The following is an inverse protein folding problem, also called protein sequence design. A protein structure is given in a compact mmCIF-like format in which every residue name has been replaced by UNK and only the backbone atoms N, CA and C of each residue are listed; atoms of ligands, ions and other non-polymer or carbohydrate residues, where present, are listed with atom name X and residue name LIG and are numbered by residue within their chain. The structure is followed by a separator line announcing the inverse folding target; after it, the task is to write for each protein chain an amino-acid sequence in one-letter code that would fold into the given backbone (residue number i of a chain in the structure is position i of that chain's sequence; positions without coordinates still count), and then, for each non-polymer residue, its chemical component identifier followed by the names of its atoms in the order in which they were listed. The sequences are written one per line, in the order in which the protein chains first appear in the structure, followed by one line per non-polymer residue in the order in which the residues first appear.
data_IF_690888354307
#
_entry.id   IF_690888354307
#
_cell.length_a   1.000
_cell.length_b   1.000
_cell.length_c   1.000
_cell.angle_alpha   90.00
_cell.angle_beta   90.00
_cell.angle_gamma   90.00
#
_symmetry.space_group_name_H-M   'P 1'
#
loop_
_entity.id
_entity.type
_entity.pdbx_description
1 polymer ?
#
# COMPACT_ATOMS: atom_id res chain seq x y z
N UNK A 1 13.30 7.20 28.93
CA UNK A 1 12.54 8.36 28.31
C UNK A 1 12.81 8.78 27.19
N UNK A 2 12.45 8.39 25.69
CA UNK A 2 10.76 8.98 25.50
C UNK A 2 10.79 9.51 24.61
N UNK A 3 12.17 9.22 23.48
CA UNK A 3 12.16 10.47 22.21
C UNK A 3 11.77 9.25 21.18
N UNK A 4 10.58 9.89 20.35
CA UNK A 4 9.49 9.22 19.34
C UNK A 4 10.80 9.05 18.19
N UNK A 5 10.92 7.86 17.61
CA UNK A 5 12.13 7.43 16.77
C UNK A 5 11.92 7.77 15.65
N UNK A 6 11.07 8.84 15.10
CA UNK A 6 10.49 8.94 13.54
C UNK A 6 11.98 9.79 12.83
N UNK A 7 12.70 10.51 13.70
CA UNK A 7 13.67 11.49 13.40
C UNK A 7 15.23 10.68 13.37
N UNK A 8 15.44 9.78 13.56
CA UNK A 8 16.67 8.87 13.95
C UNK A 8 16.88 8.01 12.64
N UNK A 9 16.23 7.85 11.65
CA UNK A 9 16.25 6.34 10.93
C UNK A 9 17.28 6.64 9.95
N UNK A 10 17.19 8.07 9.69
CA UNK A 10 18.18 7.88 8.64
C UNK A 10 19.27 8.66 8.12
N UNK A 11 19.88 8.84 9.84
CA UNK A 11 21.32 9.20 9.83
C UNK A 11 22.02 8.36 10.21
N UNK A 12 21.86 6.87 10.78
CA UNK A 12 22.57 6.26 11.02
C UNK A 12 23.14 4.68 10.08
N UNK A 13 22.36 4.93 8.76
CA UNK A 13 22.91 4.27 8.15
C UNK A 13 24.08 4.36 7.14
N UNK A 14 24.55 5.13 7.46
CA UNK A 14 26.10 6.35 6.57
C UNK A 14 27.59 5.76 6.62
N UNK A 15 27.42 5.23 7.70
CA UNK A 15 28.86 4.23 8.28
C UNK A 15 29.45 2.84 8.10
N UNK A 16 28.59 2.07 7.85
CA UNK A 16 29.31 0.81 7.56
C UNK A 16 28.50 -0.35 6.96
N UNK A 17 28.68 -0.86 5.43
CA UNK A 17 29.10 -2.34 5.76
C UNK A 17 29.67 -2.50 3.77
N UNK A 18 30.43 -3.92 3.62
CA UNK A 18 31.41 -3.91 3.49
C UNK A 18 30.69 -5.35 1.65
N UNK A 19 31.57 -5.18 0.76
CA UNK A 19 30.84 -5.01 -0.95
C UNK A 19 30.92 -6.27 -1.25
N UNK A 20 31.39 -7.72 -0.32
CA UNK A 20 31.82 -8.65 -0.37
C UNK A 20 29.89 -9.66 -0.18
N UNK A 21 29.55 -9.14 0.82
CA UNK A 21 28.19 -9.91 1.56
C UNK A 21 26.72 -10.08 0.37
N UNK A 22 26.59 -8.43 -1.05
CA UNK A 22 25.92 -7.77 -1.21
C UNK A 22 25.64 -8.44 -3.05
N UNK A 23 26.73 -9.38 -3.10
CA UNK A 23 26.99 -10.00 -4.61
C UNK A 23 26.27 -11.39 -4.50
N UNK A 24 26.35 -12.19 -3.11
CA UNK A 24 25.23 -13.41 -2.62
C UNK A 24 24.21 -13.33 -2.82
N UNK A 25 23.19 -12.46 -2.21
CA UNK A 25 21.75 -12.07 -1.90
C UNK A 25 21.09 -11.58 -3.29
N UNK A 26 21.98 -11.03 -3.97
CA UNK A 26 21.52 -10.74 -5.47
C UNK A 26 21.53 -11.33 -6.23
N UNK A 27 22.12 -12.61 -6.47
CA UNK A 27 22.22 -14.16 -6.99
C UNK A 27 20.69 -14.44 -6.67
N UNK A 28 20.68 -14.65 -4.94
CA UNK A 28 19.60 -15.67 -4.74
C UNK A 28 18.32 -15.20 -5.33
N UNK A 29 17.97 -13.77 -5.36
CA UNK A 29 16.79 -12.74 -6.01
C UNK A 29 16.22 -12.65 -6.72
N UNK A 30 17.41 -13.28 -7.80
CA UNK A 30 17.14 -13.27 -9.35
C UNK A 30 16.97 -14.36 -10.06
N UNK A 31 17.08 -15.91 -9.25
CA UNK A 31 16.93 -17.10 -9.14
C UNK A 31 14.71 -16.91 -9.04
N UNK A 32 14.28 -16.32 -8.06
CA UNK A 32 13.01 -15.85 -7.53
C UNK A 32 12.06 -15.16 -8.41
N UNK A 33 12.64 -14.30 -9.11
CA UNK A 33 11.88 -12.97 -10.44
C UNK A 33 11.28 -13.46 -11.21
N UNK A 34 11.40 -14.96 -11.72
CA UNK A 34 10.78 -15.33 -12.32
C UNK A 34 9.44 -15.90 -12.30
N UNK A 35 8.88 -16.01 -11.16
CA UNK A 35 7.66 -16.37 -9.86
C UNK A 35 6.87 -15.49 -9.71
N UNK A 36 7.10 -14.29 -9.34
CA UNK A 36 6.08 -13.26 -8.58
C UNK A 36 5.70 -12.68 -10.18
N UNK A 37 6.58 -12.27 -10.73
CA UNK A 37 5.64 -11.30 -11.95
C UNK A 37 4.55 -11.87 -12.73
N UNK A 38 4.40 -13.26 -12.74
CA UNK A 38 3.43 -14.43 -13.17
C UNK A 38 2.03 -13.73 -12.44
N UNK A 39 2.18 -13.74 -11.17
CA UNK A 39 1.02 -13.67 -10.21
C UNK A 39 0.50 -11.84 -10.44
N UNK A 40 0.84 -11.05 -10.48
CA UNK A 40 0.31 -9.78 -10.45
C UNK A 40 -0.26 -9.35 -11.78
N UNK A 41 0.16 -10.26 -13.00
CA UNK A 41 -0.18 -9.82 -14.52
C UNK A 41 -1.27 -10.87 -14.93
N UNK A 42 -1.26 -12.12 -13.98
CA UNK A 42 -2.26 -12.85 -14.17
C UNK A 42 -3.71 -12.67 -13.39
N UNK A 43 -3.59 -12.53 -12.23
CA UNK A 43 -4.49 -11.09 -11.19
C UNK A 43 -5.40 -9.93 -12.22
N UNK A 44 -4.05 -9.13 -12.96
CA UNK A 44 -5.08 -8.03 -14.46
C UNK A 44 -5.65 -8.87 -15.02
N UNK A 45 -5.09 -10.11 -15.79
CA UNK A 45 -5.82 -10.68 -16.85
C UNK A 45 -7.01 -11.37 -16.59
N UNK A 46 -7.02 -11.73 -15.16
CA UNK A 46 -8.29 -12.23 -14.50
C UNK A 46 -9.22 -11.13 -14.69
N UNK A 47 -8.86 -10.18 -14.17
CA UNK A 47 -9.78 -8.88 -13.91
C UNK A 47 -10.00 -8.45 -14.92
N UNK A 48 -9.83 -8.39 -16.18
CA UNK A 48 -10.39 -8.09 -17.23
C UNK A 48 -10.60 -9.10 -18.25
N UNK A 49 -11.25 -10.46 -18.09
CA UNK A 49 -11.70 -11.93 -18.50
C UNK A 49 -13.38 -11.07 -17.81
N UNK A 50 -13.43 -10.16 -16.36
CA UNK A 50 -14.63 -10.43 -15.99
C UNK A 50 -16.08 -9.16 -16.60
N UNK A 51 -17.34 -9.90 -17.09
CA UNK A 51 -17.90 -8.70 -18.18
C UNK A 51 -18.64 -8.39 -17.02
N UNK A 52 -19.15 -8.92 -16.22
CA UNK A 52 -20.47 -8.33 -15.04
C UNK A 52 -19.53 -8.19 -13.54
N UNK A 53 -18.40 -7.67 -13.56
CA UNK A 53 -18.40 -7.22 -11.89
C UNK A 53 -18.48 -5.83 -11.44
N UNK A 54 -19.30 -5.36 -10.25
CA UNK A 54 -19.32 -3.98 -10.47
C UNK A 54 -17.72 -3.48 -9.75
N UNK A 55 -17.89 -2.43 -9.73
CA UNK A 55 -16.03 -1.15 -9.68
C UNK A 55 -15.05 -2.06 -10.16
N UNK A 56 -15.18 -2.57 -11.22
CA UNK A 56 -13.91 -3.52 -11.98
C UNK A 56 -12.69 -2.19 -12.45
N UNK A 57 -13.02 -0.93 -12.98
CA UNK A 57 -12.05 0.21 -13.42
C UNK A 57 -11.45 0.37 -11.80
N UNK A 58 -12.45 0.42 -11.00
CA UNK A 58 -12.14 1.34 -9.94
C UNK A 58 -10.79 0.25 -8.56
N UNK A 59 -11.13 -0.92 -8.75
CA UNK A 59 -9.99 -2.08 -8.37
C UNK A 59 -9.22 -2.52 -9.29
N UNK A 60 -8.87 -1.83 -10.60
CA UNK A 60 -7.64 -2.16 -11.32
C UNK A 60 -6.91 -0.84 -11.28
N UNK A 61 -7.68 0.46 -10.73
CA UNK A 61 -7.08 1.91 -10.37
C UNK A 61 -6.34 1.48 -9.19
N UNK A 62 -6.80 0.86 -7.90
CA UNK A 62 -6.01 0.28 -6.81
C UNK A 62 -4.81 -0.29 -6.85
N UNK A 63 -4.89 -1.44 -7.61
CA UNK A 63 -4.05 -2.69 -7.87
C UNK A 63 -3.14 -1.82 -8.64
N UNK A 64 -3.07 -0.77 -9.85
CA UNK A 64 -1.78 -0.17 -10.47
C UNK A 64 -1.56 0.85 -9.32
N UNK A 65 -1.91 1.28 -8.15
CA UNK A 65 -1.45 2.36 -7.41
C UNK A 65 -0.21 1.53 -7.00
N UNK A 66 -1.06 0.53 -6.27
CA UNK A 66 -0.26 -0.33 -5.70
C UNK A 66 1.22 -0.58 -5.95
N UNK A 67 1.25 -1.06 -7.52
CA UNK A 67 2.31 -1.41 -8.40
C UNK A 67 3.28 -0.35 -8.64
N UNK A 68 2.92 0.69 -8.25
CA UNK A 68 3.25 1.68 -9.01
C UNK A 68 3.98 1.85 -7.27
N UNK A 69 3.75 2.16 -6.03
CA UNK A 69 4.03 2.33 -4.22
C UNK A 69 5.36 0.93 -4.35
N UNK A 70 5.27 -0.18 -4.82
CA UNK A 70 6.23 -1.15 -4.80
C UNK A 70 6.94 -1.16 -5.93
N UNK A 71 7.25 -0.35 -6.76
CA UNK A 71 8.59 0.53 -7.89
C UNK A 71 9.38 1.29 -6.94
N UNK A 72 8.13 2.17 -6.18
CA UNK A 72 8.98 3.21 -5.67
C UNK A 72 9.27 3.10 -4.39
N UNK A 73 8.80 1.99 -4.04
CA UNK A 73 9.50 1.15 -2.57
C UNK A 73 10.93 0.76 -2.73
N UNK A 74 10.93 0.21 -3.80
CA UNK A 74 12.39 -0.65 -4.77
C UNK A 74 12.98 0.67 -4.38
N UNK A 75 13.11 2.21 -4.59
CA UNK A 75 14.25 2.86 -4.27
C UNK A 75 14.27 3.89 -3.32
N UNK A 76 13.27 3.45 -2.81
CA UNK A 76 13.37 4.80 -1.47
C UNK A 76 13.79 3.59 -0.25
N UNK A 77 13.18 2.39 -0.48
CA UNK A 77 13.58 1.87 1.17
C UNK A 77 14.85 0.75 1.12
N UNK A 78 14.66 0.46 -0.75
CA UNK A 78 15.76 -0.33 -1.01
C UNK A 78 17.15 0.36 -0.90
N UNK A 79 18.43 -0.69 -0.32
CA UNK A 79 19.46 -0.20 -0.42
C UNK A 79 20.65 -0.31 -1.68
N UNK A 80 19.76 -0.04 -2.81
CA UNK A 80 20.41 0.51 -3.84
C UNK A 80 21.17 1.67 -4.09
N UNK A 81 22.20 1.62 -4.77
CA UNK A 81 23.31 3.06 -4.59
C UNK A 81 22.79 4.31 -5.47
N UNK A 82 21.62 4.93 -4.86
CA UNK A 82 21.31 6.37 -5.22
C UNK A 82 22.05 7.35 -5.08
N UNK A 83 22.12 8.60 -5.53
CA UNK A 83 22.07 9.65 -5.08
C UNK A 83 21.51 10.31 -3.97
N UNK A 84 21.49 11.17 -3.24
CA UNK A 84 20.95 11.29 -1.81
C UNK A 84 19.69 11.93 -2.38
N UNK A 85 19.74 13.20 -3.83
CA UNK A 85 18.58 14.05 -4.21
C UNK A 85 17.63 12.82 -5.18
N UNK A 86 18.26 12.00 -5.27
CA UNK A 86 17.11 11.09 -6.62
C UNK A 86 16.33 10.13 -5.47
N UNK A 87 17.22 9.47 -4.11
CA UNK A 87 16.82 8.92 -3.03
C UNK A 87 15.47 9.30 -2.35
N UNK A 88 15.83 10.56 -2.14
CA UNK A 88 14.83 11.91 -1.75
C UNK A 88 13.39 12.28 -2.69
N UNK A 89 13.61 12.15 -3.86
CA UNK A 89 12.74 12.50 -5.16
C UNK A 89 11.92 10.59 -5.19
N UNK A 90 12.08 9.78 -5.26
CA UNK A 90 11.48 8.60 -5.09
C UNK A 90 11.10 8.39 -3.91
N UNK A 91 11.28 8.72 -2.50
CA UNK A 91 10.65 8.43 -1.26
C UNK A 91 9.67 9.68 -1.20
N UNK A 92 9.64 10.86 -1.79
CA UNK A 92 8.50 11.75 -1.85
C UNK A 92 6.92 11.26 -2.65
N UNK A 93 7.17 10.61 -3.36
CA UNK A 93 6.69 10.45 -4.71
C UNK A 93 5.74 8.69 -4.30
N UNK A 94 7.17 8.47 -3.63
CA UNK A 94 6.61 6.93 -2.40
C UNK A 94 5.16 6.97 -1.57
N UNK A 95 5.69 8.18 -0.69
CA UNK A 95 5.06 8.68 0.39
C UNK A 95 3.68 9.48 -0.31
N UNK A 96 4.11 10.37 -1.62
CA UNK A 96 2.07 10.70 -2.11
C UNK A 96 1.57 9.53 -2.43
N UNK A 97 2.09 8.71 -3.10
CA UNK A 97 1.41 7.34 -3.32
C UNK A 97 1.04 6.76 -2.59
N UNK A 98 1.38 6.27 -1.73
CA UNK A 98 0.48 6.08 -0.54
C UNK A 98 -0.36 6.28 -0.32
N UNK A 99 -0.57 7.89 0.13
CA UNK A 99 -1.64 8.94 0.95
C UNK A 99 -2.35 8.87 -0.62
N UNK A 100 -2.25 8.66 -1.66
CA UNK A 100 -3.42 8.80 -3.02
C UNK A 100 -3.81 7.49 -3.54
N UNK A 101 -3.11 6.00 -2.98
CA UNK A 101 -3.44 4.83 -2.95
C UNK A 101 -4.84 4.31 -2.14
N UNK A 102 -4.21 5.01 -0.58
CA UNK A 102 -5.42 4.41 0.59
C UNK A 102 -6.50 5.39 0.28
N UNK A 103 -6.71 6.56 -0.17
CA UNK A 103 -7.82 6.99 -0.84
C UNK A 103 -8.39 6.74 -1.76
N UNK A 104 -7.76 6.11 -3.02
CA UNK A 104 -8.74 5.22 -4.01
C UNK A 104 -9.39 3.72 -3.61
N UNK A 105 -8.77 3.46 -2.70
CA UNK A 105 -8.97 2.37 -1.95
C UNK A 105 -10.32 2.31 -0.81
N UNK A 106 -10.24 3.51 -0.17
CA UNK A 106 -11.37 4.26 0.37
C UNK A 106 -12.61 4.64 -0.18
N UNK A 107 -12.60 4.99 -1.39
CA UNK A 107 -13.45 5.31 -2.83
C UNK A 107 -13.85 4.40 -3.36
N UNK A 108 -12.85 3.36 -3.42
CA UNK A 108 -13.72 1.68 -3.88
C UNK A 108 -14.79 0.99 -3.22
N UNK A 109 -14.95 1.54 -1.72
CA UNK A 109 -15.75 0.74 -0.77
C UNK A 109 -17.08 1.73 -0.92
N UNK A 110 -16.79 2.92 -1.14
CA UNK A 110 -18.29 4.06 -1.08
C UNK A 110 -18.34 3.75 -2.69
N UNK A 111 -18.11 3.62 -3.50
CA UNK A 111 -18.41 2.75 -5.18
C UNK A 111 -19.23 1.66 -4.70
N UNK A 112 -19.19 0.94 -3.93
CA UNK A 112 -19.77 -0.23 -3.64
C UNK A 112 -21.34 -0.29 -2.96
N UNK A 113 -21.18 1.14 -2.39
CA UNK A 113 -22.77 1.43 -2.42
C UNK A 113 -23.77 1.88 -3.32
N UNK A 114 -22.92 1.84 -4.20
CA UNK A 114 -23.51 2.37 -5.94
C UNK A 114 -23.93 3.86 -5.96
N UNK A 115 -23.60 4.94 -4.81
CA UNK A 115 -23.85 5.97 -4.38
C UNK A 115 -23.50 7.03 -6.49
N UNK A 116 -22.89 6.53 -6.36
CA UNK A 116 -21.76 6.99 -8.05
C UNK A 116 -22.05 5.82 -8.82
N UNK A 117 -23.07 5.93 -10.05
CA UNK A 117 -22.35 5.24 -10.64
C UNK A 117 -21.00 4.66 -11.82
N UNK A 118 -20.97 2.94 -11.01
CA UNK A 118 -19.70 2.40 -11.34
C UNK A 118 -19.30 2.45 -13.16
N UNK A 119 -18.02 2.65 -13.10
CA UNK A 119 -17.36 2.63 -14.35
C UNK A 119 -17.59 4.03 -15.22
N UNK A 120 -18.19 4.82 -14.76
CA UNK A 120 -18.65 6.14 -15.19
C UNK A 120 -17.17 6.99 -15.42
N UNK A 121 -17.33 7.64 -16.98
CA UNK A 121 -16.19 8.40 -16.74
C UNK A 121 -16.01 9.95 -15.60
N UNK A 122 -16.95 9.57 -15.59
CA UNK A 122 -17.18 11.23 -14.31
C UNK A 122 -16.50 10.49 -12.37
N UNK A 123 -17.16 9.21 -12.13
CA UNK A 123 -16.31 8.47 -11.00
C UNK A 123 -15.37 8.03 -11.59
N UNK A 124 -14.54 7.60 -12.41
CA UNK A 124 -12.94 7.77 -12.69
C UNK A 124 -12.42 8.78 -12.76
N UNK A 125 -13.16 10.04 -12.96
CA UNK A 125 -12.60 11.77 -13.11
C UNK A 125 -12.25 12.10 -11.75
N UNK A 126 -13.43 11.78 -11.15
CA UNK A 126 -13.50 12.34 -9.68
C UNK A 126 -12.20 11.18 -8.83
N UNK A 127 -12.71 10.13 -8.61
CA UNK A 127 -11.56 9.50 -8.57
C UNK A 127 -9.88 9.58 -8.41
N UNK A 128 -9.65 9.94 -9.89
CA UNK A 128 -8.21 10.29 -9.83
C UNK A 128 -7.97 11.48 -9.77
N UNK A 129 -8.70 12.43 -10.12
CA UNK A 129 -8.69 14.02 -9.77
C UNK A 129 -8.21 13.86 -7.97
N UNK A 130 -9.06 13.43 -7.70
CA UNK A 130 -8.84 13.61 -5.75
C UNK A 130 -7.61 13.10 -5.39
N UNK A 131 -7.17 12.02 -6.17
CA UNK A 131 -5.65 11.15 -5.77
C UNK A 131 -4.54 11.72 -6.16
N UNK A 132 -4.67 12.65 -7.41
CA UNK A 132 -3.84 13.53 -7.56
C UNK A 132 -3.41 14.38 -6.69
N UNK A 133 -4.66 14.90 -6.34
CA UNK A 133 -4.07 16.22 -5.13
C UNK A 133 -3.49 15.98 -4.07
N UNK A 134 -3.79 14.77 -3.50
CA UNK A 134 -3.28 14.00 -2.71
C UNK A 134 -1.98 13.61 -2.82
N UNK A 135 -1.44 12.64 -3.79
CA UNK A 135 -0.16 12.68 -4.59
C UNK A 135 0.65 13.76 -4.40
N UNK A 136 -0.20 14.76 -5.45
CA UNK A 136 1.07 15.96 -5.61
C UNK A 136 0.77 16.99 -4.62
N UNK A 137 0.50 16.99 -3.84
CA UNK A 137 0.20 17.86 -2.56
C UNK A 137 1.15 17.47 -1.61
N UNK A 138 1.34 15.77 -0.80
CA UNK A 138 2.07 15.36 -0.13
C UNK A 138 3.08 15.27 -1.01
N UNK A 139 3.41 14.76 -2.06
CA UNK A 139 4.73 14.79 -2.79
C UNK A 139 5.14 15.80 -2.91
N UNK A 140 5.01 17.08 -2.86
CA UNK A 140 5.06 18.07 -2.83
C UNK A 140 5.39 18.98 -1.13
N UNK A 141 5.12 18.49 -0.45
CA UNK A 141 5.82 18.49 0.76
C UNK A 141 7.14 17.77 1.30
N UNK A 142 6.48 16.60 0.90
CA UNK A 142 7.65 15.39 1.13
C UNK A 142 9.33 15.76 0.70
N UNK A 143 9.21 16.14 -0.58
CA UNK A 143 10.10 16.89 -1.91
C UNK A 143 10.75 18.27 -0.86
N UNK A 144 9.78 19.03 -0.72
CA UNK A 144 10.68 20.23 -0.37
C UNK A 144 11.44 20.11 1.09
N UNK A 145 10.31 19.14 2.16
CA UNK A 145 10.96 18.95 3.55
C UNK A 145 12.46 18.18 3.25
N UNK A 146 12.58 16.97 2.18
CA UNK A 146 14.17 16.35 2.06
C UNK A 146 14.84 17.42 0.87
N UNK A 147 14.55 18.17 0.54
CA UNK A 147 15.26 18.89 -0.67
C UNK A 147 15.51 20.36 -0.10
N UNK A 148 15.06 20.71 0.54
CA UNK A 148 15.00 22.07 2.05
C UNK A 148 15.10 23.26 0.33
N UNK A 149 14.03 23.39 -1.28
CA UNK A 149 14.24 24.12 -1.88
C UNK A 149 13.50 25.10 -1.42
N UNK A 150 12.01 25.07 -0.80
CA UNK A 150 11.69 26.34 -0.22
C UNK A 150 12.37 27.21 1.23
N UNK A 151 12.94 26.26 2.12
CA UNK A 151 13.28 26.90 3.35
C UNK A 151 11.96 27.05 4.40
N UNK A 152 11.08 26.12 3.63
CA UNK A 152 9.48 26.50 4.73
C UNK A 152 9.69 25.23 5.72
N UNK A 153 10.54 24.01 6.05
CA UNK A 153 10.29 23.21 6.65
C UNK A 153 11.89 22.84 7.09
N UNK A 154 12.74 23.83 7.60
CA UNK A 154 14.13 23.47 7.57
C UNK A 154 14.32 23.32 9.28
N UNK A 155 12.92 23.85 9.85
CA UNK A 155 12.87 23.26 11.78
C UNK A 155 12.74 21.66 11.61
N UNK A 156 12.10 20.93 10.89
CA UNK A 156 11.92 19.61 10.83
C UNK A 156 13.57 18.98 10.97
N UNK A 157 14.57 19.36 10.42
CA UNK A 157 16.17 19.08 10.53
C UNK A 157 16.82 19.00 11.90
N UNK A 158 15.91 19.99 13.10
CA UNK A 158 16.10 20.34 13.85
C UNK A 158 15.72 19.18 14.87
N UNK A 159 16.48 19.40 16.50
CA UNK A 159 16.09 17.75 16.92
C UNK A 159 14.54 19.13 17.46
N UNK A 160 13.31 18.32 18.22
CA UNK A 160 13.15 16.92 17.76
C UNK A 160 13.15 16.07 16.20
N UNK A 161 13.15 16.94 15.70
CA UNK A 161 12.84 16.19 13.72
C UNK A 161 11.40 16.11 13.67
N UNK A 162 10.65 17.07 13.63
CA UNK A 162 8.96 16.86 13.36
C UNK A 162 8.53 17.61 12.47
N UNK A 163 7.72 16.50 11.79
CA UNK A 163 7.17 17.52 10.63
C UNK A 163 5.92 16.51 10.56
N UNK A 164 4.47 17.87 11.27
CA UNK A 164 3.23 17.16 11.43
C UNK A 164 2.30 17.38 10.09
N UNK A 165 2.88 17.93 9.34
CA UNK A 165 2.20 17.64 7.85
C UNK A 165 2.34 16.41 7.20
N UNK A 166 3.55 16.39 7.23
CA UNK A 166 3.70 14.43 6.60
C UNK A 166 3.17 13.64 7.44
N UNK A 167 3.26 13.56 8.88
CA UNK A 167 2.70 12.89 9.52
C UNK A 167 1.33 12.56 9.76
N UNK A 168 0.02 13.56 9.36
CA UNK A 168 -0.61 13.61 9.04
C UNK A 168 -0.87 12.68 7.96
N UNK A 169 -0.30 13.38 6.66
CA UNK A 169 -0.63 12.96 5.61
C UNK A 169 -0.24 11.71 4.91
N UNK A 170 1.02 11.52 5.73
CA UNK A 170 1.85 9.99 5.15
C UNK A 170 0.90 8.74 6.04
N UNK A 171 1.12 9.21 7.84
CA UNK A 171 0.51 8.27 8.08
C UNK A 171 -1.01 8.27 8.74
N UNK A 172 -1.38 9.34 9.34
CA UNK A 172 -2.86 9.23 10.27
C UNK A 172 -4.05 9.88 8.73
N UNK A 173 -4.01 10.08 7.77
CA UNK A 173 -4.89 10.24 6.93
C UNK A 173 -5.00 8.62 6.16
N UNK A 174 -4.17 8.07 5.66
CA UNK A 174 -4.10 6.99 5.37
C UNK A 174 -4.26 5.54 6.29
N UNK A 175 -4.55 5.67 7.04
CA UNK A 175 -4.56 5.32 8.39
C UNK A 175 -6.03 5.28 8.78
N UNK A 176 -7.01 5.98 8.52
CA UNK A 176 -8.19 6.84 8.68
C UNK A 176 -8.86 6.04 7.43
N UNK A 177 -8.00 6.27 6.22
CA UNK A 177 -8.78 6.00 5.01
C UNK A 177 -8.91 3.95 4.80
N UNK A 178 -8.16 3.43 5.16
CA UNK A 178 -7.91 2.25 5.66
C UNK A 178 -9.22 1.70 6.94
N UNK A 179 -9.49 2.34 7.54
CA UNK A 179 -10.38 1.91 8.75
C UNK A 179 -11.62 2.25 8.24
N UNK A 180 -12.12 3.33 7.42
CA UNK A 180 -13.50 3.87 6.55
C UNK A 180 -13.66 2.86 5.71
N UNK A 181 -12.68 2.43 4.79
CA UNK A 181 -12.43 1.02 4.08
C UNK A 181 -12.90 0.22 4.60
N UNK A 182 -12.08 -0.17 5.88
CA UNK A 182 -12.78 -1.69 6.66
C UNK A 182 -14.23 -1.65 7.25
N UNK A 183 -14.65 -0.66 7.92
CA UNK A 183 -16.30 -0.28 8.08
C UNK A 183 -17.20 -0.49 7.18
N UNK A 184 -16.90 0.70 6.13
CA UNK A 184 -17.89 0.73 4.76
C UNK A 184 -18.41 -0.75 4.01
N UNK A 185 -17.28 -1.63 4.08
CA UNK A 185 -16.95 -2.70 3.65
C UNK A 185 -18.02 -4.02 4.33
N UNK A 186 -17.39 -3.98 5.39
CA UNK A 186 -17.78 -4.60 6.76
C UNK A 186 -19.66 -4.44 7.04
N UNK A 187 -19.61 -3.06 7.15
CA UNK A 187 -21.45 -2.89 6.76
C UNK A 187 -21.85 -3.27 5.48
N UNK A 188 -21.47 -3.16 4.76
CA UNK A 188 -22.16 -3.49 2.88
C UNK A 188 -21.82 -5.21 3.03
N UNK A 189 -20.89 -5.99 3.87
CA UNK A 189 -21.49 -7.42 3.29
C UNK A 189 -22.33 -7.87 5.03
N UNK A 190 -21.78 -7.23 6.12
CA UNK A 190 -22.83 -8.11 7.08
C UNK A 190 -24.07 -7.43 6.81
N UNK A 191 -24.86 -6.07 6.41
CA UNK A 191 -26.36 -5.28 6.21
C UNK A 191 -26.89 -5.72 5.08
N UNK A 192 -25.71 -5.66 3.77
CA UNK A 192 -26.63 -5.46 2.61
C UNK A 192 -26.47 -6.88 1.96
N UNK A 193 -25.26 -7.46 1.82
CA UNK A 193 -25.11 -9.19 1.26
C UNK A 193 -25.68 -10.48 2.08
N UNK A 194 -25.27 -10.06 3.78
CA UNK A 194 -25.79 -10.85 5.05
C UNK A 194 -24.74 -12.19 4.52
N UNK A 195 -23.84 -12.15 3.75
CA UNK A 195 -22.69 -13.62 3.86
C UNK A 195 -21.77 -13.04 4.61
N UNK A 196 -21.41 -14.19 5.56
CA UNK A 196 -20.47 -13.65 6.59
C UNK A 196 -18.69 -14.61 6.42
N UNK A 197 -18.93 -14.92 5.04
CA UNK A 197 -17.82 -15.91 4.71
C UNK A 197 -16.73 -14.40 4.08
N UNK A 198 -17.15 -13.07 2.90
CA UNK A 198 -16.00 -12.33 2.84
C UNK A 198 -15.54 -11.99 3.75
N UNK A 199 -15.77 -11.87 5.00
CA UNK A 199 -15.34 -11.09 6.39
C UNK A 199 -13.95 -11.36 6.96
N UNK A 200 -13.86 -12.99 6.37
CA UNK A 200 -12.49 -13.66 6.88
C UNK A 200 -11.62 -13.02 6.14
N UNK A 201 -11.79 -12.65 4.58
CA UNK A 201 -10.75 -12.01 3.79
C UNK A 201 -10.36 -10.71 4.30
N UNK A 202 -11.54 -10.02 4.63
CA UNK A 202 -11.15 -8.13 4.89
C UNK A 202 -10.64 -8.32 6.21
N UNK A 203 -10.85 -9.24 6.95
CA UNK A 203 -10.43 -9.12 8.60
C UNK A 203 -8.96 -9.90 8.72
N UNK A 204 -8.52 -10.55 7.31
CA UNK A 204 -7.45 -11.50 7.80
C UNK A 204 -6.27 -10.20 6.79
N UNK A 205 -7.00 -9.64 5.91
CA UNK A 205 -6.01 -8.18 4.95
C UNK A 205 -5.69 -7.74 6.25
N UNK A 206 -7.10 -6.59 7.26
CA UNK A 206 -6.40 -5.89 7.98
C UNK A 206 -5.11 -6.49 9.50
N UNK A 207 -5.52 -7.64 9.73
CA UNK A 207 -4.46 -8.26 10.65
C UNK A 207 -3.03 -8.51 9.82
N UNK A 208 -2.99 -8.56 9.00
CA UNK A 208 -1.89 -9.10 8.06
C UNK A 208 -1.10 -7.93 7.37
N UNK A 209 -1.82 -6.39 7.38
CA UNK A 209 -0.92 -4.99 7.38
C UNK A 209 -1.08 -4.51 8.79
N UNK A 210 -1.82 -4.83 10.11
CA UNK A 210 -1.23 -4.27 11.19
C UNK A 210 -0.37 -5.08 11.74
N UNK A 211 -0.18 -6.26 11.48
CA UNK A 211 0.82 -6.47 12.06
C UNK A 211 1.93 -6.40 11.22
N UNK A 212 2.19 -5.96 9.56
CA UNK A 212 3.03 -5.38 9.36
C UNK A 212 3.56 -4.17 9.61
N UNK A 213 3.04 -3.24 10.09
CA UNK A 213 3.16 -2.00 10.68
C UNK A 213 4.03 -2.23 11.69
N UNK A 214 3.34 -3.36 12.45
CA UNK A 214 3.37 -2.88 14.12
C UNK A 214 5.18 -3.74 14.33
N UNK A 215 5.18 -4.65 12.61
CA UNK A 215 6.69 -5.20 12.96
C UNK A 215 7.57 -4.00 12.72
N UNK A 216 7.24 -2.98 11.82
CA UNK A 216 8.19 -2.23 11.13
C UNK A 216 8.50 -0.89 12.48
N UNK A 217 7.46 -0.93 13.07
CA UNK A 217 7.52 0.48 13.80
C UNK A 217 8.23 -0.08 15.62
N UNK A 218 7.98 -1.31 15.89
CA UNK A 218 8.01 -1.92 17.25
C UNK A 218 9.00 -2.86 17.00
N UNK A 219 9.45 -3.86 15.95
CA UNK A 219 9.90 -4.93 15.98
C UNK A 219 11.36 -4.53 15.02
N UNK A 220 11.63 -3.82 14.29
CA UNK A 220 12.42 -3.08 13.69
C UNK A 220 13.70 -2.75 14.18
N UNK A 221 14.08 -2.48 15.42
CA UNK A 221 15.78 -1.93 15.90
C UNK A 221 15.75 -3.47 16.23
N UNK A 222 14.76 -4.26 17.16
CA UNK A 222 15.52 -5.56 17.39
C UNK A 222 15.73 -6.32 16.07
N UNK A 223 15.24 -6.63 15.56
CA UNK A 223 15.63 -7.56 13.71
C UNK A 223 17.02 -6.76 13.61
N UNK A 224 16.99 -5.72 13.64
CA UNK A 224 18.42 -5.20 12.86
C UNK A 224 19.55 -5.31 13.69
N UNK A 225 19.38 -4.87 15.18
CA UNK A 225 20.55 -5.65 16.16
C UNK A 225 20.69 -7.22 16.29
N UNK A 226 19.58 -7.78 15.94
CA UNK A 226 19.82 -9.06 16.64
C UNK A 226 20.65 -10.38 14.64
N UNK A 227 20.20 -9.34 13.84
CA UNK A 227 20.86 -9.75 12.36
C UNK A 227 22.58 -8.74 11.84
N UNK A 228 23.06 -8.44 12.43
CA UNK A 228 23.77 -7.31 12.67
C UNK A 228 23.25 -6.67 11.39
N UNK A 229 22.53 -5.75 11.19
CA UNK A 229 22.03 -4.81 10.15
C UNK A 229 21.77 -5.55 9.03
N UNK A 230 21.75 -6.50 8.58
CA UNK A 230 21.45 -7.37 7.56
C UNK A 230 20.09 -7.16 6.97
N UNK A 231 19.02 -7.54 7.54
CA UNK A 231 17.39 -7.16 7.76
C UNK A 231 17.17 -6.74 8.80
N UNK A 232 15.92 -6.00 8.36
CA UNK A 232 14.96 -4.74 9.07
C UNK A 232 13.79 -5.09 8.83
N UNK A 233 12.86 -4.41 9.78
CA UNK A 233 11.71 -4.56 9.42
C UNK A 233 10.54 -4.51 8.81
N UNK A 234 11.38 -3.09 7.75
CA UNK A 234 10.91 -3.04 6.36
C UNK A 234 10.07 -4.23 5.66
N UNK A 235 11.96 -5.26 5.58
CA UNK A 235 11.70 -6.29 4.26
C UNK A 235 9.89 -7.01 4.86
N UNK A 236 9.86 -7.44 6.12
CA UNK A 236 8.52 -8.64 6.93
C UNK A 236 7.35 -7.43 6.59
N UNK A 237 7.09 -5.49 6.29
CA UNK A 237 6.60 -5.43 6.38
C UNK A 237 5.78 -5.09 4.95
N UNK A 238 7.01 -5.39 3.69
CA UNK A 238 6.25 -5.41 2.35
C UNK A 238 6.04 -6.42 2.27
N UNK A 239 5.96 -7.79 2.60
CA UNK A 239 5.66 -9.05 2.19
C UNK A 239 4.45 -8.81 2.52
N UNK A 240 3.68 -8.48 4.20
CA UNK A 240 2.74 -8.66 4.62
C UNK A 240 1.83 -7.68 4.17
N UNK A 241 2.10 -6.60 3.96
CA UNK A 241 1.32 -5.54 2.99
C UNK A 241 0.75 -6.08 1.28
N UNK A 242 1.62 -6.80 0.97
CA UNK A 242 1.15 -7.39 -0.39
C UNK A 242 0.12 -8.68 -0.15
N UNK A 243 0.43 -9.38 1.05
CA UNK A 243 -0.40 -10.71 1.75
C UNK A 243 -1.83 -10.10 2.03
N UNK A 244 -1.73 -8.73 2.35
CA UNK A 244 -2.60 -8.36 3.16
C UNK A 244 -3.58 -7.67 1.54
N UNK A 245 -2.90 -7.00 0.52
CA UNK A 245 -3.35 -6.51 -0.63
C UNK A 245 -4.28 -7.25 -1.29
N UNK A 246 -3.59 -8.72 -1.49
CA UNK A 246 -3.83 -9.95 -1.80
C UNK A 246 -5.34 -10.40 -1.36
N UNK A 247 -5.43 -10.27 -0.16
CA UNK A 247 -6.59 -10.43 0.69
C UNK A 247 -7.49 -9.51 -0.02
N UNK A 248 -7.67 -8.41 0.02
CA UNK A 248 -8.27 -7.20 -0.56
C UNK A 248 -8.96 -7.57 -1.40
N UNK A 249 -8.29 -8.12 -2.55
CA UNK A 249 -8.21 -8.75 -4.08
C UNK A 249 -9.19 -9.69 -4.04
N UNK A 250 -9.06 -10.52 -3.16
CA UNK A 250 -9.89 -11.87 -3.11
C UNK A 250 -11.21 -11.64 -2.24
N UNK A 251 -11.06 -10.86 -1.44
CA UNK A 251 -12.24 -10.23 -0.88
C UNK A 251 -13.49 -9.55 -1.91
N UNK A 252 -12.67 -8.71 -2.50
CA UNK A 252 -13.56 -8.10 -3.63
C UNK A 252 -13.76 -9.10 -4.56
N UNK A 253 -12.66 -9.84 -5.14
CA UNK A 253 -13.89 -11.11 -5.84
C UNK A 253 -14.99 -11.64 -5.66
N UNK A 254 -14.49 -12.11 -3.65
CA UNK A 254 -15.96 -13.26 -3.09
C UNK A 254 -17.45 -12.40 -3.49
N UNK A 255 -17.24 -10.68 -3.25
CA UNK A 255 -18.77 -10.16 -2.92
C UNK A 255 -19.31 -9.84 -4.46
N UNK A 256 -18.35 -10.18 -5.56
CA UNK A 256 -18.74 -9.70 -6.93
C UNK A 256 -19.21 -11.07 -7.72
N UNK A 257 -18.65 -12.01 -7.27
CA UNK A 257 -19.11 -13.13 -8.13
C UNK A 257 -19.66 -14.51 -7.49
N UNK A 258 -20.84 -13.81 -6.78
CA UNK A 258 -22.18 -14.68 -6.52
C UNK A 258 -22.97 -14.92 -7.91
N UNK A 259 -22.97 -16.00 -8.19
CA UNK A 259 -23.88 -16.42 -9.32
C UNK A 259 -23.70 -16.33 -10.51
N UNK A 260 -23.58 -17.69 -11.48
CA UNK A 260 -23.67 -18.19 -12.49
C UNK A 260 -23.94 -19.68 -12.76
N UNK A 261 -23.47 -20.26 -11.84
CA UNK A 261 -23.67 -21.52 -12.24
C UNK A 261 -24.98 -22.29 -10.99
N UNK A 262 -26.12 -21.76 -11.50
CA UNK A 262 -27.30 -22.77 -10.80
C UNK A 262 -27.94 -23.61 -12.09
N UNK A 263 -27.20 -25.02 -12.12
CA UNK A 263 -27.86 -25.90 -12.80
C UNK A 263 -28.90 -26.40 -12.00
N UNK A 264 -30.39 -25.80 -11.44
CA UNK A 264 -30.99 -26.01 -11.11
C UNK A 264 -31.64 -27.39 -11.51
N UNK A 265 -30.78 -28.50 -11.42
CA UNK A 265 -30.98 -29.70 -12.00
C UNK A 265 -32.86 -30.01 -12.27
N UNK A 266 -33.17 -30.18 -13.17
CA UNK A 266 -34.55 -30.76 -13.49
C UNK A 266 -34.59 -31.82 -12.69
N UNK A 267 -35.53 -31.66 -11.06
CA UNK A 267 -36.13 -32.45 -10.66
C UNK A 267 -37.73 -32.73 -11.55
N UNK A 268 -37.76 -33.78 -12.42
CA UNK A 268 -38.86 -34.75 -12.69
C UNK A 268 -38.38 -35.42 -13.95
N UNK A 269 -39.30 -36.63 -14.31
CA UNK A 269 -40.63 -36.94 -14.07
C UNK A 269 -40.56 -37.77 -13.13
#
# INVERSE_FOLDING_TARGET
MGSTQFGNFEVQILSRFDVTSLQFAIRESQSDRAMGHRRYIYLLLRTSRRKAAVGRVEIQLFLVGYILISICEIFSVGEFPLSGKVRVAFSAIHIGLIAATTWILMLNAVVGYQLIDDGTPLSLALMVSSAAVLLIGTGYIALDTGLQFTGFWEESWTAPNRNIALYVLYQLAPLVFLVAFYILEAILVLRILGEKAPMLYLTGAAILFAGGQVINYVASPHICNGTNGKIDGAMFETLLTLLSVTLVWIFWSSITEDDWHNPVGPTYP
#
